data_IF_037699125593
#
_entry.id   IF_037699125593
#
_cell.length_a   1.000
_cell.length_b   1.000
_cell.length_c   1.000
_cell.angle_alpha   90.00
_cell.angle_beta   90.00
_cell.angle_gamma   90.00
#
_symmetry.space_group_name_H-M   'P 1'
#
loop_
_entity.id
_entity.type
_entity.pdbx_description
1 polymer ?
#
# COMPACT_ATOMS: atom_id res chain seq x y z
N UNK A 1 -5.10 11.51 -9.47
CA UNK A 1 -4.84 10.11 -9.38
C UNK A 1 -5.96 9.64 -8.15
N UNK A 2 -6.41 8.58 -8.80
CA UNK A 2 -7.92 8.04 -7.89
C UNK A 2 -7.16 6.93 -7.71
N UNK A 3 -6.75 6.77 -6.26
CA UNK A 3 -6.36 5.09 -5.60
C UNK A 3 -7.79 4.65 -5.73
N UNK A 4 -7.41 3.30 -6.14
CA UNK A 4 -8.62 1.95 -6.24
C UNK A 4 -7.92 0.98 -5.44
N UNK A 5 -8.80 -0.02 -4.47
CA UNK A 5 -8.29 -1.22 -4.41
C UNK A 5 -9.22 -1.84 -5.09
N UNK A 6 -8.36 -3.17 -5.67
CA UNK A 6 -9.44 -4.11 -6.39
C UNK A 6 -8.83 -5.17 -6.26
N UNK A 7 -9.00 -6.32 -6.98
CA UNK A 7 -8.80 -7.69 -6.37
C UNK A 7 -7.66 -7.71 -7.53
N UNK A 8 -6.54 -8.45 -7.58
CA UNK A 8 -5.11 -9.01 -8.06
C UNK A 8 -5.21 -10.10 -8.69
N UNK A 9 -5.45 -9.59 -10.36
CA UNK A 9 -5.44 -11.24 -11.13
C UNK A 9 -4.82 -11.79 -11.26
N UNK A 10 -3.20 -11.48 -11.11
CA UNK A 10 -1.99 -12.29 -11.11
C UNK A 10 -1.64 -13.33 -9.41
N UNK A 11 -1.83 -12.70 -8.85
CA UNK A 11 -1.68 -13.19 -7.40
C UNK A 11 -2.45 -14.53 -6.89
N UNK A 12 -3.81 -15.09 -7.47
CA UNK A 12 -4.41 -15.80 -7.52
C UNK A 12 -4.24 -17.23 -7.98
N UNK A 13 -2.91 -17.31 -8.54
CA UNK A 13 -2.09 -18.33 -8.92
C UNK A 13 -1.29 -18.94 -7.68
N UNK A 14 -0.95 -17.92 -6.74
CA UNK A 14 -0.02 -18.16 -5.72
C UNK A 14 -0.93 -18.42 -4.38
N UNK A 15 -2.22 -18.06 -4.35
CA UNK A 15 -3.30 -17.56 -3.63
C UNK A 15 -4.60 -18.55 -4.58
N UNK A 16 -4.91 -19.25 -4.01
CA UNK A 16 -6.51 -19.74 -5.05
C UNK A 16 -7.28 -19.56 -4.44
N UNK A 17 -7.36 -19.56 -3.08
CA UNK A 17 -8.71 -19.97 -2.17
C UNK A 17 -9.11 -17.79 -1.22
N UNK A 18 -7.78 -17.35 -1.76
CA UNK A 18 -7.96 -15.83 -1.15
C UNK A 18 -8.06 -14.93 -2.26
N UNK A 19 -8.72 -13.90 -1.86
CA UNK A 19 -9.21 -12.18 -2.74
C UNK A 19 -7.73 -11.45 -2.11
N UNK A 20 -6.50 -11.19 -2.88
CA UNK A 20 -5.34 -9.80 -2.05
C UNK A 20 -6.32 -8.73 -3.17
N UNK A 21 -6.49 -7.76 -2.07
CA UNK A 21 -6.46 -5.98 -2.54
C UNK A 21 -5.58 -6.00 -2.86
N UNK A 22 -5.60 -5.10 -4.39
CA UNK A 22 -4.26 -4.26 -4.45
C UNK A 22 -4.33 -2.86 -4.37
N UNK A 23 -3.48 -1.85 -4.21
CA UNK A 23 -3.73 -1.06 -3.89
C UNK A 23 -3.31 -0.71 -5.66
N UNK A 24 -3.90 0.46 -6.68
CA UNK A 24 -3.52 0.83 -7.44
C UNK A 24 -2.83 2.17 -7.99
N UNK A 25 -1.88 1.86 -8.84
CA UNK A 25 -0.79 3.23 -9.01
C UNK A 25 0.30 2.78 -7.96
N UNK A 26 0.21 1.99 -7.28
CA UNK A 26 1.70 1.96 -6.39
C UNK A 26 2.55 0.77 -6.67
N UNK A 27 2.27 0.31 -8.21
CA UNK A 27 3.19 -0.97 -8.48
C UNK A 27 4.45 -1.33 -7.62
N UNK A 28 5.54 0.17 -7.69
CA UNK A 28 6.67 0.36 -7.42
C UNK A 28 6.89 0.44 -6.39
N UNK A 29 5.77 1.24 -5.08
CA UNK A 29 5.79 0.59 -3.31
C UNK A 29 5.59 -1.22 -3.28
N UNK A 30 5.59 -1.79 -4.09
CA UNK A 30 4.63 -2.99 -3.46
C UNK A 30 5.85 -3.87 -3.27
N UNK A 31 5.73 -4.40 -2.17
CA UNK A 31 6.84 -5.20 -1.39
C UNK A 31 6.52 -6.70 -1.68
N UNK A 32 5.43 -6.89 -1.46
CA UNK A 32 4.85 -8.53 -2.08
C UNK A 32 3.67 -8.74 -0.87
N UNK A 33 3.51 -10.20 -0.15
CA UNK A 33 2.44 -10.32 0.55
C UNK A 33 2.78 -10.66 1.57
N UNK A 34 1.93 -10.23 2.71
CA UNK A 34 2.00 -10.82 3.88
C UNK A 34 0.76 -11.38 4.60
N UNK A 35 1.16 -12.45 5.68
CA UNK A 35 0.20 -13.13 6.13
C UNK A 35 0.75 -13.27 7.97
N UNK A 36 -0.43 -13.04 8.70
CA UNK A 36 -0.28 -13.61 9.93
C UNK A 36 -1.26 -14.89 10.33
N UNK A 37 -0.97 -15.56 11.36
CA UNK A 37 -1.15 -17.44 11.64
C UNK A 37 -2.94 -17.49 10.94
N UNK A 38 -3.51 -16.59 11.40
CA UNK A 38 -4.73 -17.18 11.17
C UNK A 38 -5.37 -16.11 10.06
N UNK A 39 -5.06 -14.95 9.51
CA UNK A 39 -5.74 -13.75 8.78
C UNK A 39 -5.34 -14.03 7.22
N UNK A 40 -5.93 -13.11 6.56
CA UNK A 40 -5.76 -13.31 5.17
C UNK A 40 -4.48 -12.76 4.52
N UNK A 41 -4.06 -13.14 3.41
CA UNK A 41 -3.24 -12.71 2.63
C UNK A 41 -2.94 -11.30 2.35
N UNK A 42 -2.01 -10.54 2.77
CA UNK A 42 -2.58 -8.97 2.39
C UNK A 42 -1.74 -8.53 1.88
N UNK A 43 -1.60 -7.58 0.59
CA UNK A 43 -0.74 -6.93 -0.10
C UNK A 43 0.40 -5.90 0.95
N UNK A 44 1.59 -5.86 0.91
CA UNK A 44 2.08 -5.24 1.72
C UNK A 44 3.34 -3.80 0.70
N UNK A 45 3.27 -2.47 1.00
CA UNK A 45 3.54 -1.67 0.91
C UNK A 45 4.63 -0.64 1.45
N UNK A 46 5.99 -0.40 0.58
CA UNK A 46 6.88 0.84 1.10
C UNK A 46 6.02 1.88 1.24
N UNK A 47 5.15 2.80 2.34
CA UNK A 47 4.94 3.81 2.60
C UNK A 47 5.76 5.12 2.21
N UNK A 48 6.79 4.91 1.91
CA UNK A 48 8.06 6.38 1.66
C UNK A 48 7.81 6.48 0.39
N UNK A 49 7.39 5.01 -0.62
CA UNK A 49 7.26 4.83 -1.81
C UNK A 49 5.99 5.67 -2.45
N UNK A 50 5.14 5.27 -1.52
CA UNK A 50 3.59 5.29 -1.98
C UNK A 50 3.92 7.00 -2.01
N UNK A 51 4.20 7.81 -1.22
CA UNK A 51 4.38 9.49 -1.03
C UNK A 51 4.98 9.82 -2.13
N UNK A 52 6.50 9.40 -2.97
CA UNK A 52 7.00 9.48 -3.71
C UNK A 52 6.14 9.43 -4.76
N UNK A 53 5.28 8.34 -4.95
CA UNK A 53 4.80 8.63 -6.28
C UNK A 53 3.51 9.31 -6.36
N UNK A 54 2.62 9.87 -5.52
CA UNK A 54 2.04 10.72 -5.14
C UNK A 54 2.56 11.91 -5.30
N UNK A 55 3.97 12.12 -5.07
CA UNK A 55 4.59 13.66 -5.48
C UNK A 55 4.97 14.01 -6.76
N UNK A 56 5.30 12.58 -7.34
CA UNK A 56 5.67 12.18 -8.66
C UNK A 56 4.90 12.70 -9.72
N UNK A 57 3.44 12.42 -8.97
CA UNK A 57 2.35 12.79 -9.81
C UNK A 57 1.81 14.29 -9.45
N UNK A 58 2.74 15.15 -9.11
CA UNK A 58 2.21 16.51 -8.97
C UNK A 58 1.80 17.16 -7.50
N UNK A 59 1.96 16.43 -6.95
CA UNK A 59 1.48 16.65 -5.55
C UNK A 59 2.43 17.30 -4.23
N UNK A 60 2.08 18.38 -3.56
CA UNK A 60 2.85 18.90 -2.66
C UNK A 60 2.94 17.72 -1.03
N UNK A 61 4.22 17.61 -0.09
CA UNK A 61 4.52 16.79 0.16
C UNK A 61 3.15 16.40 1.25
N UNK A 62 2.84 17.67 1.75
CA UNK A 62 1.43 17.59 2.71
C UNK A 62 0.05 16.44 2.46
N UNK A 63 -0.06 17.43 1.03
CA UNK A 63 -1.19 17.22 -0.09
C UNK A 63 -0.89 15.27 0.26
N UNK A 64 0.44 14.74 -0.45
CA UNK A 64 0.38 13.99 -0.56
C UNK A 64 0.00 12.85 0.43
N UNK A 65 0.70 13.22 1.80
CA UNK A 65 0.24 12.43 2.95
C UNK A 65 -1.15 12.58 3.37
N UNK A 66 -1.82 13.72 3.39
CA UNK A 66 -3.11 13.72 3.87
C UNK A 66 -3.71 13.32 2.38
N UNK A 67 -3.17 12.94 1.03
CA UNK A 67 -3.98 12.05 0.29
C UNK A 67 -4.11 10.68 0.75
N UNK A 68 -3.20 10.38 1.09
CA UNK A 68 -2.65 8.70 1.82
C UNK A 68 -3.30 8.59 2.70
N UNK A 69 -3.02 9.17 3.47
CA UNK A 69 -4.15 8.68 4.84
C UNK A 69 -5.49 8.37 4.75
N UNK A 70 -6.38 9.83 3.54
CA UNK A 70 -7.92 9.64 3.54
C UNK A 70 -8.15 9.13 2.88
N UNK A 71 -7.64 8.63 1.39
CA UNK A 71 -7.55 7.60 0.10
C UNK A 71 -7.21 6.39 0.12
N UNK A 72 -5.64 6.11 0.96
CA UNK A 72 -5.19 5.30 0.40
C UNK A 72 -5.16 4.07 1.42
N UNK A 73 -4.45 4.69 2.90
CA UNK A 73 -4.26 3.96 4.00
C UNK A 73 -6.10 4.24 4.58
N UNK A 74 -6.83 5.45 4.45
CA UNK A 74 -8.15 4.87 4.95
C UNK A 74 -9.29 4.87 4.45
N UNK A 75 -8.55 4.34 3.06
CA UNK A 75 -9.99 3.47 2.11
C UNK A 75 -10.11 1.56 2.89
N UNK A 76 -10.70 1.94 3.90
CA UNK A 76 -10.54 0.58 4.85
C UNK A 76 -11.52 -0.54 3.63
N UNK A 77 -11.26 -1.79 3.61
CA UNK A 77 -12.58 -2.42 2.87
C UNK A 77 -12.60 -3.71 3.75
N UNK A 78 -11.87 -3.87 5.06
CA UNK A 78 -11.55 -5.54 5.52
C UNK A 78 -10.37 -5.44 5.43
N UNK A 79 -10.53 -7.11 6.29
CA UNK A 79 -9.33 -7.24 6.78
C UNK A 79 -7.88 -7.62 6.01
N UNK A 80 -8.71 -7.52 4.07
CA UNK A 80 -7.75 -7.86 3.36
C UNK A 80 -7.04 -6.41 2.94
N UNK A 81 -7.47 -5.47 3.06
CA UNK A 81 -7.36 -4.03 2.98
C UNK A 81 -5.37 -3.65 3.12
N UNK A 82 -4.72 -3.68 2.14
CA UNK A 82 -3.20 -3.40 1.98
C UNK A 82 -2.48 -2.86 3.04
N UNK A 83 -1.41 -3.28 3.78
CA UNK A 83 -0.70 -3.05 4.38
C UNK A 83 0.48 -2.02 4.21
N UNK A 84 0.74 -0.51 4.94
CA UNK A 84 1.73 0.35 4.55
C UNK A 84 2.76 0.14 5.30
N UNK A 85 4.23 0.07 5.07
CA UNK A 85 5.12 -0.30 6.32
C UNK A 85 5.78 1.23 6.12
N UNK A 86 6.45 1.51 7.24
CA UNK A 86 7.57 2.59 7.63
C UNK A 86 8.76 1.91 7.43
N UNK A 87 10.05 1.38 6.49
CA UNK A 87 11.26 1.02 6.22
C UNK A 87 12.22 1.57 7.35
N UNK A 88 12.70 0.36 7.77
CA UNK A 88 14.55 1.29 8.94
C UNK A 88 14.94 1.95 8.54
N UNK A 89 14.81 2.04 6.49
CA UNK A 89 15.33 3.23 6.00
C UNK A 89 14.61 4.60 6.71
N UNK A 90 13.39 4.85 6.29
CA UNK A 90 12.76 5.51 6.23
C UNK A 90 12.42 5.91 8.44
N UNK A 91 12.38 5.54 8.83
CA UNK A 91 12.71 5.52 10.48
C UNK A 91 13.67 6.36 10.58
N UNK A 92 15.10 5.84 10.70
CA UNK A 92 16.82 6.57 10.65
C UNK A 92 16.50 7.98 9.80
N UNK A 93 15.50 8.58 8.54
CA UNK A 93 15.78 9.75 8.81
C UNK A 93 15.12 10.64 9.08
N UNK A 94 13.97 10.55 9.92
CA UNK A 94 12.71 11.37 10.79
C UNK A 94 13.63 11.45 11.95
N UNK A 95 14.93 11.11 12.36
CA UNK A 95 15.44 11.22 13.82
C UNK A 95 16.56 11.90 13.74
N UNK A 96 16.63 12.85 12.36
CA UNK A 96 17.69 13.91 12.27
C UNK A 96 17.19 15.27 11.62
#
# INVERSE_FOLDING_TARGET
MRASITGGRNERENYPDEEILIANGFDRAFLGVGRIFSGPAIAVYDKSMVITILRESGMKLEEAYEYFDFNVAGAYVGEATPMFVETKRSLRKASK
#
